data_IF_399747965326
#
_entry.id   IF_399747965326
#
_cell.length_a   1.000
_cell.length_b   1.000
_cell.length_c   1.000
_cell.angle_alpha   90.00
_cell.angle_beta   90.00
_cell.angle_gamma   90.00
#
_symmetry.space_group_name_H-M   'P 1'
#
loop_
_entity.id
_entity.type
_entity.pdbx_description
1 polymer ?
#
# COMPACT_ATOMS: atom_id res chain seq x y z
N UNK A 1 -7.31 -3.29 8.91
CA UNK A 1 -6.52 -2.44 9.78
C UNK A 1 -5.28 -2.94 10.10
N UNK A 2 -4.20 -2.17 10.14
CA UNK A 2 -3.02 -2.56 10.05
C UNK A 2 -2.35 -2.66 11.38
N UNK A 3 -3.18 -3.35 12.30
CA UNK A 3 -3.00 -3.90 13.76
C UNK A 3 -3.52 -5.19 13.80
N UNK A 4 -2.68 -6.15 13.05
CA UNK A 4 -2.96 -7.42 13.14
C UNK A 4 -2.58 -8.05 14.52
N UNK A 5 -3.73 -8.82 15.00
CA UNK A 5 -3.69 -9.85 16.11
C UNK A 5 -3.34 -10.88 15.57
N UNK A 6 -4.21 -11.86 14.73
CA UNK A 6 -4.15 -13.00 14.93
C UNK A 6 -3.94 -12.90 12.47
N UNK A 7 -2.83 -14.07 12.26
CA UNK A 7 -2.52 -13.93 10.69
C UNK A 7 -3.46 -14.75 10.29
N UNK A 8 -3.72 -15.91 10.91
CA UNK A 8 -4.96 -16.86 10.01
C UNK A 8 -6.51 -16.61 9.97
N UNK A 9 -7.08 -15.67 9.98
CA UNK A 9 -8.42 -15.43 10.64
C UNK A 9 -8.58 -14.31 9.47
N UNK A 10 -9.81 -14.44 9.23
CA UNK A 10 -10.45 -12.93 8.95
C UNK A 10 -11.21 -11.92 9.87
N UNK A 11 -11.16 -10.41 9.78
CA UNK A 11 -11.63 -9.25 10.47
C UNK A 11 -12.77 -9.45 10.43
N UNK A 12 -13.81 -10.05 11.53
CA UNK A 12 -15.34 -10.49 11.33
C UNK A 12 -16.20 -9.17 11.40
N UNK A 13 -15.85 -8.16 10.78
CA UNK A 13 -16.76 -7.04 11.03
C UNK A 13 -16.55 -6.63 9.62
N UNK A 14 -15.92 -7.27 8.74
CA UNK A 14 -16.48 -7.27 7.31
C UNK A 14 -16.83 -8.69 6.57
N UNK A 15 -17.07 -9.55 7.65
CA UNK A 15 -18.11 -10.60 7.38
C UNK A 15 -17.28 -12.32 7.90
N UNK A 16 -17.80 -13.27 7.17
CA UNK A 16 -17.34 -14.29 7.05
C UNK A 16 -16.57 -14.42 6.53
N UNK A 17 -16.09 -16.18 6.72
CA UNK A 17 -15.09 -16.44 5.78
C UNK A 17 -15.31 -17.07 4.42
N UNK A 18 -16.68 -17.26 4.81
CA UNK A 18 -17.48 -17.55 3.43
C UNK A 18 -17.59 -16.41 2.49
N UNK A 19 -18.22 -15.48 2.91
CA UNK A 19 -18.26 -14.17 2.37
C UNK A 19 -17.13 -13.70 1.69
N UNK A 20 -15.68 -14.15 2.20
CA UNK A 20 -14.71 -13.31 1.70
C UNK A 20 -14.47 -14.24 0.41
N UNK A 21 -14.51 -15.68 1.05
CA UNK A 21 -14.46 -16.67 -0.15
C UNK A 21 -15.14 -16.36 -1.21
N UNK A 22 -16.53 -15.81 -1.31
CA UNK A 22 -17.50 -15.44 -1.94
C UNK A 22 -17.08 -13.77 -2.82
N UNK A 23 -16.62 -13.04 -2.01
CA UNK A 23 -15.96 -12.25 -3.00
C UNK A 23 -14.84 -12.52 -3.71
N UNK A 24 -13.84 -13.36 -3.39
CA UNK A 24 -12.76 -13.41 -4.18
C UNK A 24 -13.56 -14.24 -5.63
N UNK A 25 -14.12 -15.18 -5.31
CA UNK A 25 -14.38 -16.28 -6.23
C UNK A 25 -15.41 -15.44 -7.33
N UNK A 26 -15.71 -14.00 -7.21
CA UNK A 26 -16.83 -13.03 -7.54
C UNK A 26 -15.71 -12.69 -8.62
N UNK A 27 -14.58 -11.74 -8.12
CA UNK A 27 -13.58 -11.26 -8.88
C UNK A 27 -12.80 -12.19 -9.86
N UNK A 28 -12.46 -13.39 -9.54
CA UNK A 28 -12.15 -14.14 -10.24
C UNK A 28 -12.74 -14.75 -11.76
N UNK A 29 -14.15 -14.64 -11.19
CA UNK A 29 -15.12 -14.90 -12.47
C UNK A 29 -15.22 -13.98 -13.49
N UNK A 30 -14.67 -13.08 -13.15
CA UNK A 30 -14.54 -11.37 -13.75
C UNK A 30 -13.15 -11.11 -14.45
N UNK A 31 -12.74 -11.91 -13.92
CA UNK A 31 -11.11 -12.13 -13.96
C UNK A 31 -10.11 -10.71 -13.43
N UNK A 32 -10.45 -10.17 -12.44
CA UNK A 32 -9.86 -9.71 -11.42
C UNK A 32 -9.01 -10.54 -10.56
N UNK A 33 -8.06 -9.86 -10.20
CA UNK A 33 -6.98 -10.91 -9.30
C UNK A 33 -7.04 -10.32 -7.66
N UNK A 34 -6.95 -11.16 -6.88
CA UNK A 34 -7.07 -10.63 -5.58
C UNK A 34 -5.81 -10.35 -4.64
N UNK A 35 -5.47 -9.51 -4.31
CA UNK A 35 -4.27 -9.09 -3.50
C UNK A 35 -4.48 -8.87 -1.81
N UNK A 36 -4.01 -9.17 -1.00
CA UNK A 36 -3.82 -9.27 0.65
C UNK A 36 -2.84 -8.29 0.75
N UNK A 37 -3.65 -6.86 0.69
CA UNK A 37 -2.29 -6.32 2.03
C UNK A 37 -2.37 -6.55 3.50
N UNK A 38 -0.92 -7.08 3.73
CA UNK A 38 -0.56 -7.41 4.94
C UNK A 38 0.38 -7.14 5.48
N UNK A 39 0.52 -7.22 6.58
CA UNK A 39 1.11 -6.18 7.97
C UNK A 39 2.30 -7.40 8.49
N UNK A 40 3.39 -7.49 8.36
CA UNK A 40 4.55 -8.55 8.37
C UNK A 40 5.98 -7.75 9.18
N UNK A 41 5.74 -6.61 9.38
CA UNK A 41 6.61 -5.96 10.08
C UNK A 41 6.96 -6.14 11.42
N UNK A 42 5.79 -5.55 12.25
CA UNK A 42 5.45 -5.61 13.67
C UNK A 42 3.71 -6.36 13.92
N UNK A 43 3.54 -6.49 14.62
CA UNK A 43 2.71 -6.68 15.53
C UNK A 43 2.04 -6.22 16.84
N UNK A 44 1.02 -5.61 17.58
CA UNK A 44 0.94 -5.03 18.59
C UNK A 44 0.59 -5.91 19.33
N UNK A 45 0.22 -5.60 21.21
CA UNK A 45 0.28 -6.20 21.84
C UNK A 45 -0.70 -7.23 22.34
N UNK A 46 -1.84 -6.90 21.46
CA UNK A 46 -3.03 -7.81 21.40
C UNK A 46 -2.64 -9.25 21.09
N UNK A 47 -1.54 -9.52 19.96
CA UNK A 47 -1.52 -10.59 18.71
C UNK A 47 -0.79 -11.63 20.38
N UNK A 48 -1.49 -12.69 20.13
CA UNK A 48 -0.99 -13.80 20.72
C UNK A 48 0.30 -14.30 20.87
N UNK A 49 0.99 -14.08 19.77
CA UNK A 49 2.54 -14.26 19.51
C UNK A 49 3.56 -13.66 20.22
N UNK A 50 2.79 -12.19 20.36
CA UNK A 50 3.68 -11.33 21.68
C UNK A 50 3.18 -11.62 23.06
N UNK A 51 1.94 -11.86 23.03
CA UNK A 51 1.81 -12.46 24.26
C UNK A 51 2.14 -13.67 24.95
N UNK A 52 2.31 -15.03 24.36
CA UNK A 52 2.91 -15.89 24.82
C UNK A 52 4.35 -15.52 25.37
N UNK A 53 5.26 -14.72 24.51
CA UNK A 53 6.54 -14.84 25.19
C UNK A 53 6.70 -13.00 25.66
N UNK A 54 5.79 -13.01 26.56
CA UNK A 54 5.78 -11.41 26.67
C UNK A 54 6.51 -10.76 28.23
N UNK A 55 6.73 -10.01 28.79
CA UNK A 55 7.43 -9.49 29.68
C UNK A 55 7.19 -8.26 30.25
N UNK A 56 6.09 -8.26 31.77
CA UNK A 56 5.82 -9.67 31.96
C UNK A 56 4.57 -10.32 31.37
N UNK A 57 3.93 -11.09 31.73
CA UNK A 57 3.67 -12.55 31.04
C UNK A 57 2.30 -11.92 31.15
N UNK A 58 1.35 -12.33 29.68
CA UNK A 58 -0.11 -11.51 29.74
C UNK A 58 -0.40 -10.23 29.34
N UNK A 59 0.64 -9.21 29.74
CA UNK A 59 0.14 -8.04 29.84
C UNK A 59 -0.41 -7.57 28.49
N UNK A 60 -1.02 -6.53 27.92
CA UNK A 60 -1.15 -6.58 27.25
C UNK A 60 -1.00 -5.16 26.34
N UNK A 61 0.53 -4.61 26.82
CA UNK A 61 0.96 -3.44 26.83
C UNK A 61 2.35 -3.83 26.90
N UNK A 62 3.02 -5.43 27.32
CA UNK A 62 4.08 -5.72 27.27
C UNK A 62 5.17 -6.03 26.06
N UNK A 63 6.50 -5.83 26.20
CA UNK A 63 6.83 -6.23 25.10
C UNK A 63 7.22 -7.62 24.50
N UNK A 64 7.90 -8.17 23.65
CA UNK A 64 8.31 -9.29 23.77
C UNK A 64 9.71 -9.75 24.80
N UNK A 65 9.63 -11.00 25.62
CA UNK A 65 10.65 -11.46 26.20
C UNK A 65 11.73 -11.56 25.26
N UNK A 66 12.63 -11.51 25.50
CA UNK A 66 14.29 -12.06 25.15
C UNK A 66 14.42 -13.27 24.56
N UNK A 67 13.38 -14.36 24.91
CA UNK A 67 12.85 -15.56 24.46
C UNK A 67 11.96 -15.78 23.59
N UNK A 68 11.55 -14.43 23.47
CA UNK A 68 10.57 -14.90 22.12
C UNK A 68 10.64 -15.14 20.77
N UNK A 69 10.55 -16.08 19.97
CA UNK A 69 11.41 -16.59 19.06
C UNK A 69 10.92 -15.87 17.51
N UNK A 70 10.02 -15.06 17.72
CA UNK A 70 9.38 -14.61 17.02
C UNK A 70 9.70 -12.87 16.56
N UNK A 71 9.81 -12.18 18.01
CA UNK A 71 10.15 -10.77 17.89
C UNK A 71 11.15 -10.12 18.33
N UNK A 72 12.28 -8.93 17.94
CA UNK A 72 12.90 -8.17 18.67
C UNK A 72 12.27 -7.67 20.21
N UNK A 73 12.84 -7.91 21.08
CA UNK A 73 12.84 -7.18 22.19
C UNK A 73 12.75 -5.85 21.82
N UNK A 74 13.38 -5.40 21.35
CA UNK A 74 13.87 -3.81 20.97
C UNK A 74 13.93 -3.71 19.70
N UNK A 75 12.93 -2.75 18.56
CA UNK A 75 12.81 -2.76 17.21
C UNK A 75 14.18 -2.15 16.88
N UNK A 76 14.93 -2.46 15.91
CA UNK A 76 16.14 -2.14 15.27
C UNK A 76 15.44 -0.85 14.83
N UNK A 77 14.47 -0.56 14.30
CA UNK A 77 14.34 0.61 13.43
C UNK A 77 14.03 1.91 14.45
N UNK A 78 14.97 2.73 14.49
CA UNK A 78 14.89 4.11 15.09
C UNK A 78 13.97 5.05 14.92
N UNK A 79 13.16 4.97 13.92
CA UNK A 79 12.12 6.32 13.46
C UNK A 79 11.02 5.19 13.58
N UNK A 80 10.73 4.01 12.87
CA UNK A 80 9.29 3.85 13.08
C UNK A 80 9.32 2.42 13.72
N UNK A 81 8.82 2.93 14.66
CA UNK A 81 8.60 1.37 15.73
C UNK A 81 7.28 1.46 16.08
N UNK A 82 6.24 0.69 15.69
CA UNK A 82 5.05 -0.04 15.76
C UNK A 82 4.93 -0.91 16.25
N UNK A 83 4.70 -1.04 17.69
CA UNK A 83 4.40 -2.29 18.62
C UNK A 83 5.59 -3.20 18.13
N UNK A 84 5.14 -4.61 18.91
CA UNK A 84 6.36 -5.38 18.37
C UNK A 84 6.90 -5.85 16.90
N UNK A 85 8.23 -5.80 16.99
CA UNK A 85 9.14 -6.09 15.56
C UNK A 85 9.52 -7.28 15.18
N UNK A 86 8.76 -7.53 14.17
CA UNK A 86 9.20 -9.02 13.92
C UNK A 86 10.82 -9.15 13.60
N UNK A 87 11.39 -10.67 14.28
CA UNK A 87 12.61 -10.51 13.55
C UNK A 87 12.92 -11.57 12.44
N UNK A 88 13.16 -10.65 11.26
CA UNK A 88 12.95 -11.55 10.05
C UNK A 88 14.27 -12.25 10.07
N UNK A 89 15.24 -12.12 10.77
CA UNK A 89 16.56 -13.37 10.64
C UNK A 89 15.80 -14.75 11.72
N UNK A 90 15.03 -14.31 12.36
CA UNK A 90 14.98 -15.52 13.56
C UNK A 90 14.21 -16.82 12.49
N UNK A 91 14.64 -18.10 12.66
CA UNK A 91 14.12 -19.16 11.66
C UNK A 91 12.51 -19.56 11.99
N UNK A 92 12.11 -19.10 12.94
CA UNK A 92 10.92 -19.21 13.50
C UNK A 92 9.58 -18.48 12.99
N UNK A 93 10.75 -17.16 12.74
CA UNK A 93 9.75 -15.85 12.08
C UNK A 93 9.70 -16.55 11.08
N UNK A 94 11.04 -16.72 10.34
CA UNK A 94 10.68 -17.37 8.52
C UNK A 94 9.66 -18.77 8.44
N UNK A 95 9.70 -19.22 9.37
CA UNK A 95 8.62 -20.58 9.01
C UNK A 95 7.29 -20.06 9.34
N UNK A 96 6.85 -19.54 10.15
CA UNK A 96 6.03 -18.32 10.30
C UNK A 96 4.99 -18.12 9.44
N UNK A 97 6.04 -16.74 8.93
CA UNK A 97 5.73 -16.07 7.65
C UNK A 97 5.50 -16.96 6.31
N UNK A 98 6.02 -18.04 5.78
CA UNK A 98 6.28 -18.75 5.24
C UNK A 98 4.63 -19.38 5.29
N UNK A 99 4.60 -19.51 6.36
CA UNK A 99 3.13 -20.49 6.91
C UNK A 99 1.88 -19.64 6.14
N UNK A 100 2.14 -18.46 6.92
CA UNK A 100 0.90 -17.30 6.69
C UNK A 100 0.84 -17.12 4.82
N UNK A 101 1.76 -17.23 4.74
CA UNK A 101 1.31 -16.31 3.14
C UNK A 101 0.83 -18.29 2.29
N UNK A 102 1.45 -19.22 2.49
CA UNK A 102 1.11 -20.44 2.69
C UNK A 102 -0.51 -20.85 2.47
N UNK A 103 -0.91 -20.08 3.74
CA UNK A 103 -2.19 -20.02 3.80
C UNK A 103 -3.56 -19.55 3.38
N UNK A 104 -3.06 -18.07 2.75
CA UNK A 104 -4.62 -17.58 2.22
C UNK A 104 -4.21 -17.69 0.82
N UNK A 105 -2.87 -18.66 0.23
CA UNK A 105 -2.71 -18.23 -1.23
C UNK A 105 -3.52 -19.88 -1.47
N UNK A 106 -3.66 -20.84 -0.16
CA UNK A 106 -4.23 -22.19 -0.42
C UNK A 106 -5.79 -22.16 -0.13
N UNK A 107 -5.94 -21.63 1.53
CA UNK A 107 -7.15 -21.28 1.73
C UNK A 107 -8.23 -20.46 0.90
N UNK A 108 -8.13 -19.53 0.70
CA UNK A 108 -8.28 -18.04 -0.33
C UNK A 108 -8.16 -18.01 -1.41
N UNK A 109 -7.39 -18.63 -2.29
CA UNK A 109 -6.93 -18.73 -3.48
C UNK A 109 -6.63 -17.71 -3.85
N UNK A 110 -6.04 -16.66 -2.82
CA UNK A 110 -5.34 -15.35 -3.10
C UNK A 110 -4.31 -15.22 -4.52
N UNK A 111 -4.24 -13.80 -5.20
CA UNK A 111 -3.27 -14.10 -6.29
C UNK A 111 -2.00 -13.58 -6.34
N UNK A 112 -1.88 -13.09 -4.84
CA UNK A 112 -0.49 -12.67 -4.22
C UNK A 112 -1.04 -11.53 -2.72
N UNK A 113 0.30 -10.43 -2.46
CA UNK A 113 0.37 -9.80 -2.09
C UNK A 113 0.84 -7.78 -1.64
N UNK A 114 -0.11 -7.68 -1.11
CA UNK A 114 0.97 -6.01 -1.15
C UNK A 114 1.63 -6.18 0.77
N UNK A 115 3.16 -5.98 0.84
CA UNK A 115 3.86 -6.50 2.09
C UNK A 115 3.43 -4.76 2.58
N UNK A 116 3.38 -4.43 3.50
CA UNK A 116 3.41 -3.24 4.23
C UNK A 116 5.30 -3.37 5.06
N UNK A 117 5.69 -2.17 5.31
CA UNK A 117 6.22 -1.11 5.40
C UNK A 117 7.47 -2.40 5.24
N UNK A 118 7.94 -2.73 4.02
CA UNK A 118 8.83 -4.14 3.73
C UNK A 118 10.72 -3.49 3.95
N UNK A 119 10.19 -2.30 4.10
CA UNK A 119 11.90 -1.81 4.78
C UNK A 119 12.43 -1.83 5.90
N UNK A 120 11.18 -2.60 6.78
CA UNK A 120 11.71 -2.80 8.21
C UNK A 120 11.52 -4.16 8.07
N UNK A 121 11.64 -5.30 7.13
CA UNK A 121 12.17 -6.46 7.03
C UNK A 121 13.84 -6.57 7.34
N UNK A 122 14.26 -6.43 8.66
CA UNK A 122 15.55 -6.39 8.64
C UNK A 122 16.20 -6.24 10.74
N UNK A 123 17.34 -6.86 11.27
CA UNK A 123 17.96 -6.44 11.99
C UNK A 123 18.97 -5.31 12.20
N UNK A 124 19.20 -4.99 10.92
CA UNK A 124 20.23 -3.54 10.83
C UNK A 124 19.66 -2.50 11.29
N UNK A 125 20.28 -2.03 12.55
CA UNK A 125 19.90 -0.61 13.07
C UNK A 125 19.78 0.56 12.22
N UNK A 126 18.35 1.03 11.74
CA UNK A 126 18.35 2.39 11.52
C UNK A 126 16.99 2.41 11.04
N UNK A 127 17.02 3.73 10.16
CA UNK A 127 15.61 4.36 9.65
C UNK A 127 14.78 3.71 8.29
N UNK A 128 15.51 2.20 7.91
CA UNK A 128 15.68 1.47 7.09
C UNK A 128 15.56 2.02 5.38
N UNK A 129 16.47 3.21 5.10
CA UNK A 129 16.81 4.44 4.14
C UNK A 129 17.83 3.74 4.08
N UNK A 130 18.59 3.53 4.50
CA UNK A 130 20.25 3.10 4.34
C UNK A 130 20.37 1.49 3.25
N UNK A 131 21.21 1.35 2.18
CA UNK A 131 21.28 -0.26 1.39
C UNK A 131 21.02 -0.98 2.12
N UNK A 132 20.85 -2.13 2.65
CA UNK A 132 20.84 -3.30 3.36
C UNK A 132 20.61 -4.32 2.68
N UNK A 133 21.94 -5.05 2.75
CA UNK A 133 22.14 -6.91 2.14
C UNK A 133 21.40 -7.65 2.33
N UNK A 134 21.21 -7.72 3.98
CA UNK A 134 20.04 -8.70 4.79
C UNK A 134 18.77 -8.45 4.56
N UNK A 135 18.21 -7.62 4.41
CA UNK A 135 17.31 -7.29 3.73
C UNK A 135 16.34 -7.91 2.34
N UNK A 136 17.52 -7.05 1.89
CA UNK A 136 17.24 -7.47 0.27
C UNK A 136 17.45 -9.36 0.39
N UNK A 137 18.34 -9.76 0.91
CA UNK A 137 18.24 -11.39 1.23
C UNK A 137 16.91 -11.95 1.83
N UNK A 138 16.54 -11.13 2.79
CA UNK A 138 15.21 -11.92 3.99
C UNK A 138 13.79 -11.61 2.62
N UNK A 139 13.63 -10.59 1.31
CA UNK A 139 12.57 -10.17 1.29
C UNK A 139 12.58 -11.39 -0.59
N UNK A 140 14.06 -11.61 -0.77
CA UNK A 140 13.70 -12.57 -2.01
C UNK A 140 13.28 -13.97 -1.05
N UNK A 141 14.32 -14.30 -0.14
CA UNK A 141 13.72 -15.30 0.22
C UNK A 141 12.32 -15.54 0.25
N UNK A 142 11.66 -14.94 1.47
CA UNK A 142 10.14 -14.88 1.22
C UNK A 142 9.55 -14.80 -0.31
N UNK A 143 9.71 -13.98 -0.85
CA UNK A 143 9.39 -13.79 -2.38
C UNK A 143 9.61 -14.86 -2.88
N UNK A 144 10.67 -16.15 -3.08
CA UNK A 144 11.11 -17.44 -3.74
C UNK A 144 9.82 -18.46 -2.96
N UNK A 145 9.69 -18.31 -1.69
CA UNK A 145 8.99 -19.47 -1.05
C UNK A 145 7.04 -19.05 -1.18
N UNK A 146 7.00 -18.17 -1.83
CA UNK A 146 5.88 -17.61 -2.30
C UNK A 146 5.87 -18.28 -3.64
N UNK A 147 6.84 -18.03 -4.39
CA UNK A 147 6.70 -18.39 -5.67
C UNK A 147 6.86 -20.12 -5.70
N UNK A 148 7.52 -20.69 -5.08
CA UNK A 148 6.93 -22.06 -4.86
C UNK A 148 6.10 -22.62 -5.41
N UNK A 149 4.79 -22.23 -4.63
CA UNK A 149 3.77 -22.31 -4.39
C UNK A 149 2.43 -21.92 -5.56
N UNK A 150 3.00 -20.46 -5.71
CA UNK A 150 2.02 -20.20 -6.87
C UNK A 150 3.05 -18.97 -7.53
N UNK A 151 3.48 -19.33 -8.84
CA UNK A 151 4.58 -19.37 -9.60
C UNK A 151 4.14 -17.78 -10.55
N UNK A 152 2.81 -17.79 -10.30
CA UNK A 152 2.64 -16.21 -10.96
C UNK A 152 1.73 -15.46 -9.63
N UNK A 153 2.43 -15.52 -8.36
CA UNK A 153 1.97 -14.98 -7.58
C UNK A 153 2.06 -12.89 -7.59
N UNK A 154 1.46 -12.46 -7.10
CA UNK A 154 1.58 -10.87 -7.73
C UNK A 154 2.34 -10.54 -6.03
N UNK A 155 3.50 -9.75 -6.30
CA UNK A 155 4.60 -9.60 -4.95
C UNK A 155 4.68 -8.28 -5.28
N UNK A 156 3.87 -7.32 -4.52
CA UNK A 156 4.20 -5.94 -4.22
C UNK A 156 4.67 -5.49 -2.83
N UNK A 157 5.91 -4.52 -2.76
CA UNK A 157 6.59 -4.26 -1.32
C UNK A 157 6.19 -2.81 -1.46
N UNK A 158 5.64 -2.39 -0.28
CA UNK A 158 6.12 -1.13 0.22
C UNK A 158 7.19 -0.74 0.81
N UNK A 159 8.35 -0.62 0.00
CA UNK A 159 9.62 -0.54 0.26
C UNK A 159 9.94 0.60 0.67
N UNK A 160 10.10 1.84 -0.34
CA UNK A 160 10.77 3.11 -0.26
C UNK A 160 11.88 3.23 0.71
N UNK A 161 12.76 2.43 0.01
CA UNK A 161 14.08 2.54 0.18
C UNK A 161 15.23 3.17 -0.67
N UNK A 162 16.00 2.78 -0.44
CA UNK A 162 17.51 4.32 -1.57
C UNK A 162 17.33 3.02 -2.89
N UNK A 163 17.68 4.09 -4.05
CA UNK A 163 16.81 3.31 -5.58
C UNK A 163 17.92 2.40 -6.24
N UNK A 164 19.19 2.19 -5.11
CA UNK A 164 20.10 0.64 -5.06
C UNK A 164 19.30 -0.87 -5.06
N UNK A 165 19.15 -0.53 -3.75
CA UNK A 165 18.27 -1.60 -2.67
C UNK A 165 16.63 -2.01 -3.85
N UNK A 166 15.83 -0.96 -4.23
CA UNK A 166 14.85 -0.95 -5.18
C UNK A 166 15.03 -1.41 -6.18
N UNK A 167 16.21 -0.87 -6.60
CA UNK A 167 16.40 -1.79 -8.32
C UNK A 167 17.07 -3.28 -8.08
N UNK A 168 17.73 -3.73 -7.27
CA UNK A 168 17.89 -5.15 -6.75
C UNK A 168 16.59 -5.91 -6.63
N UNK A 169 15.75 -5.75 -6.03
CA UNK A 169 14.44 -6.09 -5.88
C UNK A 169 13.56 -6.29 -6.84
N UNK A 170 13.78 -5.07 -7.77
CA UNK A 170 12.74 -4.66 -8.77
C UNK A 170 13.66 -6.15 -10.19
N UNK A 171 14.94 -5.78 -10.33
CA UNK A 171 15.53 -6.92 -10.96
C UNK A 171 15.46 -8.52 -10.13
N UNK A 172 14.63 -8.72 -9.36
CA UNK A 172 14.26 -9.80 -8.91
C UNK A 172 12.65 -10.26 -8.74
N UNK A 173 12.25 -9.36 -10.64
CA UNK A 173 10.96 -9.51 -10.48
C UNK A 173 9.48 -9.11 -9.35
N UNK A 174 10.20 -8.31 -8.41
CA UNK A 174 9.21 -7.33 -7.37
C UNK A 174 8.75 -6.53 -7.93
N UNK A 175 7.28 -6.37 -7.72
CA UNK A 175 6.99 -4.74 -8.06
C UNK A 175 7.06 -4.20 -6.68
N UNK A 176 7.49 -2.73 -6.77
CA UNK A 176 7.71 -1.54 -5.69
C UNK A 176 6.47 -0.63 -5.99
N UNK A 177 6.02 -0.59 -4.92
CA UNK A 177 5.54 1.19 -4.46
C UNK A 177 6.39 2.31 -5.18
N UNK A 178 5.29 3.19 -6.08
CA UNK A 178 6.37 4.12 -6.40
C UNK A 178 5.77 5.48 -6.30
N UNK A 179 5.53 5.99 -4.93
CA UNK A 179 4.76 7.14 -4.41
C UNK A 179 5.07 8.47 -5.02
N UNK A 180 3.99 8.91 -5.87
CA UNK A 180 4.22 10.23 -6.54
C UNK A 180 2.94 11.34 -6.27
N UNK A 181 3.04 11.22 -5.36
CA UNK A 181 1.82 12.46 -4.61
C UNK A 181 2.07 13.94 -4.72
N UNK A 182 3.17 14.36 -4.19
CA UNK A 182 3.29 15.43 -4.64
C UNK A 182 3.67 16.04 -5.55
N UNK A 183 4.79 14.83 -6.62
CA UNK A 183 4.26 16.20 -8.05
C UNK A 183 3.16 15.79 -8.70
N UNK A 184 2.07 14.70 -8.51
CA UNK A 184 1.29 14.98 -8.61
C UNK A 184 0.10 15.91 -8.33
N UNK A 185 -0.08 16.13 -6.95
CA UNK A 185 -0.71 17.44 -6.33
C UNK A 185 0.00 18.91 -6.89
N UNK A 186 1.19 18.93 -7.13
CA UNK A 186 1.71 19.92 -7.43
C UNK A 186 1.68 20.18 -9.05
N UNK A 187 1.59 19.31 -9.80
CA UNK A 187 1.07 19.59 -11.22
C UNK A 187 -0.85 20.24 -11.24
N UNK A 188 -1.57 19.04 -10.44
CA UNK A 188 -2.84 19.19 -10.36
C UNK A 188 -2.80 20.69 -9.95
N UNK A 189 -2.49 20.89 -8.63
CA UNK A 189 -2.73 22.51 -8.55
C UNK A 189 -2.44 23.79 -8.99
N UNK A 190 -1.68 23.58 -10.17
CA UNK A 190 -0.98 24.54 -11.21
C UNK A 190 0.99 25.07 -10.68
N UNK A 191 1.10 24.49 -10.08
CA UNK A 191 2.27 24.58 -9.01
C UNK A 191 3.53 23.90 -10.32
N UNK A 192 4.20 24.62 -10.76
CA UNK A 192 5.19 24.21 -11.86
C UNK A 192 6.41 23.51 -10.79
N UNK A 193 7.24 24.62 -9.58
CA UNK A 193 8.14 23.71 -8.99
C UNK A 193 7.81 22.36 -8.58
N UNK A 194 8.40 21.15 -8.55
CA UNK A 194 8.31 20.02 -7.81
C UNK A 194 7.35 19.09 -8.69
N UNK A 195 6.68 19.32 -10.14
CA UNK A 195 5.53 18.71 -10.45
C UNK A 195 6.31 17.33 -11.53
N UNK A 196 7.84 17.14 -11.60
CA UNK A 196 7.96 16.53 -12.71
C UNK A 196 7.77 15.09 -12.39
N UNK A 197 7.16 14.12 -13.43
CA UNK A 197 6.95 13.04 -13.20
C UNK A 197 7.76 11.83 -13.81
N UNK A 198 8.88 12.39 -13.68
CA UNK A 198 9.98 11.43 -14.00
C UNK A 198 10.54 10.38 -13.20
N UNK A 199 10.15 10.59 -12.21
CA UNK A 199 10.20 9.95 -10.73
C UNK A 199 9.42 8.69 -10.91
N UNK A 200 8.22 8.83 -11.55
CA UNK A 200 6.90 7.49 -12.04
C UNK A 200 7.59 6.53 -12.60
N UNK A 201 8.76 6.67 -13.58
CA UNK A 201 9.19 5.80 -14.52
C UNK A 201 9.99 4.71 -13.92
N UNK A 202 10.40 3.40 -13.53
CA UNK A 202 11.47 2.30 -13.44
C UNK A 202 12.43 2.75 -14.18
N UNK A 203 12.58 3.20 -15.68
CA UNK A 203 13.69 3.72 -16.66
C UNK A 203 14.43 4.32 -15.85
N UNK A 204 14.29 5.64 -15.18
CA UNK A 204 14.80 6.82 -14.57
C UNK A 204 15.18 6.51 -13.04
N UNK A 205 14.91 5.63 -12.50
CA UNK A 205 15.96 4.59 -11.43
C UNK A 205 16.94 3.92 -12.01
N UNK A 206 17.06 2.93 -13.61
CA UNK A 206 17.90 2.59 -14.06
C UNK A 206 16.97 1.15 -13.87
N UNK A 207 15.84 1.17 -13.50
CA UNK A 207 15.24 -0.59 -13.46
C UNK A 207 15.29 -0.96 -14.96
N UNK A 208 15.94 -2.12 -15.23
CA UNK A 208 15.24 -2.71 -16.35
C UNK A 208 14.23 -3.15 -16.88
N UNK A 209 13.51 -3.53 -16.02
CA UNK A 209 12.07 -3.73 -15.49
C UNK A 209 10.94 -2.68 -15.04
N UNK A 210 9.54 -2.76 -16.00
CA UNK A 210 8.80 -1.94 -15.08
C UNK A 210 8.09 -2.15 -13.99
N UNK A 211 8.60 -2.63 -13.16
CA UNK A 211 7.83 -3.30 -12.10
C UNK A 211 7.51 -2.37 -11.15
N UNK A 212 7.21 -0.69 -11.27
CA UNK A 212 7.56 0.21 -10.37
C UNK A 212 5.85 0.67 -10.40
N UNK A 213 5.07 0.29 -9.30
CA UNK A 213 3.89 0.32 -8.68
C UNK A 213 3.58 1.89 -8.36
N UNK A 214 3.17 2.39 -9.73
CA UNK A 214 3.44 3.76 -9.53
C UNK A 214 1.72 4.63 -8.74
N UNK A 215 1.70 5.52 -8.28
CA UNK A 215 0.52 6.16 -7.63
C UNK A 215 -0.01 7.47 -7.60
N UNK A 216 -0.95 8.49 -7.16
CA UNK A 216 -1.10 9.38 -7.32
C UNK A 216 -1.15 10.15 -5.65
N UNK A 217 -2.18 8.87 -5.55
CA UNK A 217 -2.78 9.16 -4.08
C UNK A 217 -2.85 7.59 -3.18
N UNK A 218 -2.70 7.35 -2.20
CA UNK A 218 -3.39 6.07 -1.60
C UNK A 218 -3.81 6.64 0.35
N UNK A 219 -4.00 5.36 1.18
CA UNK A 219 -4.54 5.61 2.32
C UNK A 219 -3.67 6.27 3.25
N UNK A 220 -2.15 6.75 2.98
CA UNK A 220 -1.03 7.07 3.75
C UNK A 220 -0.93 8.78 2.86
N UNK A 221 -1.60 9.58 1.93
CA UNK A 221 -1.42 10.34 1.24
C UNK A 221 -2.75 10.93 0.93
N UNK A 222 -2.48 12.35 1.23
CA UNK A 222 -3.54 13.67 0.83
C UNK A 222 -4.46 13.17 -0.21
N UNK A 223 -5.64 12.98 -0.72
CA UNK A 223 -6.46 13.13 -1.63
C UNK A 223 -6.15 14.07 -2.65
N UNK A 224 -5.27 13.85 -4.30
CA UNK A 224 -4.98 14.95 -4.92
C UNK A 224 -6.23 15.92 -5.37
N UNK A 225 -7.74 15.78 -5.29
CA UNK A 225 -8.28 16.66 -5.62
C UNK A 225 -8.75 17.30 -4.03
N UNK A 226 -8.85 16.52 -2.97
CA UNK A 226 -8.63 17.72 -2.04
C UNK A 226 -7.95 18.83 -1.72
N UNK A 227 -6.13 18.19 -1.72
CA UNK A 227 -5.17 19.10 -1.59
C UNK A 227 -5.45 20.18 -3.26
N UNK A 228 -6.16 20.15 -4.20
CA UNK A 228 -6.21 21.23 -4.95
C UNK A 228 -7.19 21.35 -4.34
N UNK A 229 -8.34 21.39 -3.86
CA UNK A 229 -9.32 22.03 -3.21
C UNK A 229 -9.22 23.42 -2.57
N UNK A 230 -7.61 22.64 -1.66
CA UNK A 230 -7.34 23.58 -0.44
C UNK A 230 -5.99 24.74 -1.40
N UNK A 231 -5.49 24.28 -1.81
CA UNK A 231 -3.99 24.86 -2.79
C UNK A 231 -4.19 24.73 -4.07
N UNK A 232 -4.89 24.70 -4.47
CA UNK A 232 -4.94 25.00 -5.78
C UNK A 232 -4.77 26.26 -6.24
N UNK A 233 -4.23 26.72 -7.45
CA UNK A 233 -4.24 28.42 -7.60
C UNK A 233 -5.49 28.98 -8.69
N UNK A 234 -5.68 30.00 -8.22
CA UNK A 234 -7.09 30.46 -8.65
C UNK A 234 -8.40 29.86 -8.41
N UNK A 235 -8.94 29.16 -10.27
CA UNK A 235 -10.27 28.82 -10.46
C UNK A 235 -9.95 26.82 -10.06
N UNK A 236 -8.82 26.50 -10.08
CA UNK A 236 -8.82 25.43 -9.29
C UNK A 236 -8.88 24.70 -8.28
N UNK A 237 -8.58 25.93 -7.22
CA UNK A 237 -9.14 25.89 -5.96
C UNK A 237 -10.69 25.80 -5.79
N UNK A 238 -11.87 27.03 -6.69
CA UNK A 238 -12.91 27.46 -6.46
C UNK A 238 -13.66 26.31 -7.24
N UNK A 239 -13.63 25.95 -8.81
CA UNK A 239 -14.43 25.55 -9.59
C UNK A 239 -14.28 24.18 -9.80
N UNK A 240 -15.52 23.39 -9.17
CA UNK A 240 -15.36 21.72 -9.47
C UNK A 240 -14.93 21.32 -10.64
N UNK A 241 -15.52 21.86 -12.13
CA UNK A 241 -15.10 21.45 -13.45
C UNK A 241 -13.86 21.51 -13.23
N UNK A 242 -12.81 22.61 -12.96
CA UNK A 242 -11.41 22.90 -13.51
C UNK A 242 -10.87 21.67 -12.64
N UNK A 243 -11.48 21.63 -11.84
CA UNK A 243 -10.52 20.27 -10.82
C UNK A 243 -10.61 19.49 -10.86
N UNK A 244 -11.67 19.12 -11.52
CA UNK A 244 -12.11 17.74 -12.20
C UNK A 244 -11.17 17.74 -13.48
N UNK A 245 -11.18 18.42 -14.44
CA UNK A 245 -10.08 18.42 -15.82
C UNK A 245 -8.66 18.31 -15.71
N UNK A 246 -7.87 18.99 -14.04
CA UNK A 246 -6.74 18.90 -13.88
C UNK A 246 -6.28 17.26 -13.32
N UNK A 247 -7.66 16.74 -12.36
CA UNK A 247 -7.67 15.63 -11.70
C UNK A 247 -7.59 14.53 -13.54
N UNK A 248 -8.06 14.77 -14.25
CA UNK A 248 -8.42 13.73 -15.63
C UNK A 248 -7.15 14.06 -16.73
N UNK A 249 -6.20 15.04 -16.46
CA UNK A 249 -4.81 15.02 -17.24
C UNK A 249 -3.64 14.65 -16.42
N UNK A 250 -4.05 14.74 -15.24
CA UNK A 250 -2.89 14.41 -13.96
C UNK A 250 -3.01 12.63 -14.11
N UNK A 251 -4.64 11.78 -14.42
CA UNK A 251 -4.89 10.50 -14.75
C UNK A 251 -4.06 10.34 -16.59
N UNK A 252 -4.47 10.92 -17.08
CA UNK A 252 -3.96 10.79 -18.51
C UNK A 252 -2.63 10.30 -18.37
N UNK A 253 -1.40 11.33 -17.61
CA UNK A 253 0.00 11.18 -17.77
C UNK A 253 -0.08 9.74 -16.71
N UNK A 254 -0.40 9.17 -15.25
CA UNK A 254 -0.36 8.06 -14.77
C UNK A 254 -0.46 7.26 -15.26
N UNK A 255 -1.97 7.10 -16.56
CA UNK A 255 -2.54 5.59 -17.09
C UNK A 255 -1.15 5.27 -18.36
N UNK A 256 -0.46 6.54 -19.02
CA UNK A 256 0.40 6.67 -20.00
C UNK A 256 1.33 6.37 -19.97
N UNK A 257 1.87 6.30 -18.52
CA UNK A 257 3.76 5.77 -18.32
C UNK A 257 3.42 4.26 -18.22
N UNK A 258 5.01 3.91 -18.66
CA UNK A 258 4.60 2.09 -18.52
C UNK A 258 4.81 1.59 -17.11
N UNK A 259 4.62 0.13 -17.01
CA UNK A 259 4.76 -0.58 -15.84
C UNK A 259 2.91 -0.80 -14.98
N UNK A 260 2.60 -0.94 -14.26
CA UNK A 260 1.33 -0.85 -12.84
C UNK A 260 1.41 0.05 -12.31
N UNK A 261 0.09 0.44 -12.15
CA UNK A 261 -0.63 1.34 -11.70
C UNK A 261 -1.48 1.42 -10.18
N UNK A 262 -1.35 2.10 -9.66
CA UNK A 262 -2.24 1.59 -8.18
C UNK A 262 -3.25 3.18 -8.77
N UNK A 263 -4.79 2.51 -8.38
CA UNK A 263 -5.58 3.43 -8.25
C UNK A 263 -6.33 3.84 -6.67
N UNK A 264 -6.35 4.46 -5.89
CA UNK A 264 -6.79 4.84 -4.65
C UNK A 264 -8.68 4.91 -4.97
N UNK A 265 -9.08 4.40 -4.41
CA UNK A 265 -10.94 4.46 -4.36
C UNK A 265 -11.48 5.29 -4.52
N UNK A 266 -12.29 5.28 -5.25
CA UNK A 266 -12.86 7.05 -5.42
C UNK A 266 -12.47 8.16 -6.01
N UNK A 267 -10.65 8.13 -6.00
CA UNK A 267 -9.76 9.11 -6.89
C UNK A 267 -10.68 8.93 -8.61
N UNK A 268 -11.17 8.27 -9.10
CA UNK A 268 -11.52 8.13 -10.46
C UNK A 268 -13.19 9.62 -10.32
N UNK A 269 -13.29 9.76 -9.48
CA UNK A 269 -14.59 10.05 -9.12
C UNK A 269 -14.11 11.84 -8.49
N UNK A 270 -12.72 12.11 -8.09
CA UNK A 270 -12.50 13.39 -7.60
C UNK A 270 -12.83 12.99 -5.87
N UNK A 271 -12.71 12.28 -5.37
CA UNK A 271 -12.67 11.63 -3.97
C UNK A 271 -12.03 13.08 -2.86
N UNK A 272 -12.51 14.79 -2.64
CA UNK A 272 -11.98 15.51 -2.30
C UNK A 272 -12.36 15.57 -0.38
N UNK A 273 -12.45 14.38 0.15
CA UNK A 273 -12.35 14.28 1.66
C UNK A 273 -10.92 13.77 1.95
N UNK A 274 -10.75 14.95 2.97
CA UNK A 274 -9.26 14.82 3.78
C UNK A 274 -9.25 13.34 3.99
N UNK A 275 -8.25 12.50 3.56
CA UNK A 275 -7.82 11.32 5.17
C UNK A 275 -7.33 11.46 6.13
N UNK A 276 -7.32 12.70 6.67
CA UNK A 276 -7.19 13.22 8.08
C UNK A 276 -8.45 13.84 8.75
N UNK A 277 -9.97 14.02 7.67
CA UNK A 277 -11.20 14.04 8.37
C UNK A 277 -12.11 13.06 9.59
N UNK A 278 -12.23 13.62 10.39
CA UNK A 278 -13.50 12.82 10.83
C UNK A 278 -14.51 12.68 10.33
N UNK A 279 -15.31 11.16 10.22
CA UNK A 279 -16.24 11.32 9.48
C UNK A 279 -17.61 11.76 10.05
N UNK A 280 -18.27 12.71 9.44
CA UNK A 280 -19.37 13.37 9.59
C UNK A 280 -18.89 14.64 10.20
N UNK A 281 -18.40 15.11 10.24
CA UNK A 281 -17.47 16.59 10.97
C UNK A 281 -16.28 16.99 9.70
N UNK A 282 -15.73 18.45 10.28
CA UNK A 282 -15.18 19.44 9.45
C UNK A 282 -13.63 18.93 9.96
N UNK A 283 -14.03 18.44 11.12
CA UNK A 283 -12.40 18.50 11.98
C UNK A 283 -11.40 17.49 11.46
N UNK A 284 -10.20 18.20 11.10
CA UNK A 284 -9.32 17.39 10.98
C UNK A 284 -7.64 17.34 12.10
N UNK A 285 -7.35 15.98 11.74
CA UNK A 285 -6.43 15.55 12.83
C UNK A 285 -5.45 14.29 12.25
N UNK A 286 -4.38 14.29 12.23
CA UNK A 286 -3.35 13.33 11.72
C UNK A 286 -4.11 11.85 12.48
N UNK A 287 -4.77 12.03 13.73
CA UNK A 287 -5.25 11.05 14.26
C UNK A 287 -6.46 10.36 13.90
N UNK A 288 -6.94 10.92 13.00
CA UNK A 288 -8.14 10.48 11.94
C UNK A 288 -7.88 9.54 10.61
N UNK A 289 -6.18 9.81 10.64
CA UNK A 289 -5.86 9.58 8.82
C UNK A 289 -6.45 7.61 9.22
N UNK A 290 -6.56 6.77 10.03
CA UNK A 290 -6.56 4.94 9.97
C UNK A 290 -8.18 5.07 10.29
N UNK A 291 -8.74 6.45 10.38
CA UNK A 291 -10.50 5.99 10.12
C UNK A 291 -11.13 5.91 8.73
N UNK A 292 -12.82 5.00 8.83
CA UNK A 292 -13.24 5.04 7.56
C UNK A 292 -13.46 6.04 7.26
N UNK A 293 -13.61 6.28 5.77
CA UNK A 293 -14.39 7.32 5.23
C UNK A 293 -15.31 6.79 4.51
N UNK A 294 -16.31 7.84 4.16
CA UNK A 294 -17.84 7.31 3.75
C UNK A 294 -17.46 7.10 2.25
N UNK A 295 -17.85 5.86 1.47
CA UNK A 295 -18.18 5.77 0.13
C UNK A 295 -19.12 6.49 -0.32
N UNK A 296 -18.73 7.47 -1.28
CA UNK A 296 -19.79 8.69 -2.58
C UNK A 296 -19.95 8.13 -3.92
N UNK A 297 -20.75 6.89 -3.58
CA UNK A 297 -21.24 6.68 -5.08
C UNK A 297 -22.18 7.93 -5.36
N UNK A 298 -23.20 8.57 -4.83
CA UNK A 298 -23.69 9.78 -5.37
C UNK A 298 -22.89 10.70 -6.18
N UNK A 299 -21.11 10.70 -6.06
CA UNK A 299 -20.79 11.16 -7.46
C UNK A 299 -20.73 11.54 -8.48
N UNK A 300 -21.45 10.33 -8.83
CA UNK A 300 -21.86 9.89 -10.06
C UNK A 300 -22.57 10.55 -10.19
N UNK A 301 -23.37 11.16 -9.36
CA UNK A 301 -24.40 12.31 -9.93
C UNK A 301 -24.34 13.80 -10.42
N UNK A 302 -22.74 13.93 -10.22
CA UNK A 302 -22.49 15.27 -10.44
C UNK A 302 -21.92 15.25 -11.85
N UNK A 303 -22.03 15.89 -12.50
CA UNK A 303 -21.96 15.71 -13.88
C UNK A 303 -20.14 16.26 -14.37
N UNK A 304 -19.63 16.56 -13.28
CA UNK A 304 -18.33 17.17 -13.58
C UNK A 304 -17.46 16.19 -12.73
N UNK A 305 -17.37 14.89 -12.48
CA UNK A 305 -17.20 14.31 -10.87
C UNK A 305 -17.28 12.67 -12.39
N UNK A 306 -18.39 12.90 -12.74
CA UNK A 306 -19.53 11.76 -14.14
C UNK A 306 -17.98 11.67 -15.06
N UNK A 307 -17.80 13.08 -15.26
CA UNK A 307 -17.12 13.04 -16.82
C UNK A 307 -15.67 13.08 -16.16
N UNK A 308 -14.90 12.99 -14.98
CA UNK A 308 -13.94 12.65 -14.67
C UNK A 308 -13.97 11.09 -14.55
N UNK A 309 -14.69 10.13 -14.11
CA UNK A 309 -15.32 8.90 -14.27
C UNK A 309 -14.70 8.05 -15.52
N UNK A 310 -15.66 8.81 -16.47
CA UNK A 310 -15.99 8.42 -17.88
C UNK A 310 -14.32 8.66 -18.47
N UNK A 311 -13.64 9.53 -17.91
CA UNK A 311 -12.48 10.03 -18.69
C UNK A 311 -11.25 8.46 -18.21
N UNK A 312 -11.39 8.33 -16.63
CA UNK A 312 -10.60 7.36 -16.28
C UNK A 312 -10.65 5.99 -17.07
N UNK A 313 -12.01 5.71 -17.14
CA UNK A 313 -12.96 4.47 -18.01
C UNK A 313 -11.97 4.65 -19.61
N UNK A 314 -11.70 5.29 -20.45
CA UNK A 314 -11.44 5.78 -21.87
C UNK A 314 -9.77 6.01 -21.38
N UNK A 315 -9.40 6.20 -20.68
CA UNK A 315 -7.73 5.78 -20.54
C UNK A 315 -7.31 4.76 -20.19
N UNK A 316 -8.23 3.66 -19.07
CA UNK A 316 -7.74 2.55 -18.99
C UNK A 316 -8.13 1.48 -20.04
N UNK A 317 -8.84 1.57 -20.93
CA UNK A 317 -9.37 1.11 -22.30
C UNK A 317 -8.39 1.26 -23.64
N UNK A 318 -8.25 2.09 -23.36
CA UNK A 318 -6.81 2.74 -24.59
C UNK A 318 -5.74 1.71 -23.91
N UNK A 319 -5.24 2.47 -23.02
CA UNK A 319 -3.96 1.50 -22.32
C UNK A 319 -4.34 -0.21 -22.30
N UNK A 320 -5.32 -1.34 -22.15
CA UNK A 320 -5.66 -1.92 -22.68
C UNK A 320 -5.02 -1.94 -23.80
N UNK A 321 -5.47 -1.84 -25.22
CA UNK A 321 -5.29 -1.82 -26.09
C UNK A 321 -3.85 -1.83 -26.78
N UNK A 322 -3.63 -1.04 -26.09
CA UNK A 322 -1.92 -0.18 -26.27
C UNK A 322 -0.75 -0.64 -25.25
N UNK A 323 -1.02 -0.87 -24.38
CA UNK A 323 0.32 -1.53 -23.50
C UNK A 323 0.66 -2.95 -23.44
#
# INVERSE_FOLDING_TARGET
>A
GYHSTFFFATEKVYGTEEDYKKFIDECHKRGIAVIMDIVLDHAYGTCSLVRLYADPPGNTKAQPAADNPWFNMVSPNTKYSWGADFNHESKETQILLDSICAFWLKEYKLDGFRFDFSKGFTNTPGDGSAYDPDRIRIIKRLSDEIRKRKSDAYLIYEHLAGDQEEKELAEHDLMLWGKQNSPFSNAINGVQKGSSFKGAMASSKGWSKNNRVTYMESHDEERVAYNASVNGIGEIRTELEVRMKRCGTAAAFLFMMPGPKMMWEFGEMGYDISIQSKEGSDELSSSYEGETKPPHWEFLEVPERKNLFETYCKLLNFREQYA
#
